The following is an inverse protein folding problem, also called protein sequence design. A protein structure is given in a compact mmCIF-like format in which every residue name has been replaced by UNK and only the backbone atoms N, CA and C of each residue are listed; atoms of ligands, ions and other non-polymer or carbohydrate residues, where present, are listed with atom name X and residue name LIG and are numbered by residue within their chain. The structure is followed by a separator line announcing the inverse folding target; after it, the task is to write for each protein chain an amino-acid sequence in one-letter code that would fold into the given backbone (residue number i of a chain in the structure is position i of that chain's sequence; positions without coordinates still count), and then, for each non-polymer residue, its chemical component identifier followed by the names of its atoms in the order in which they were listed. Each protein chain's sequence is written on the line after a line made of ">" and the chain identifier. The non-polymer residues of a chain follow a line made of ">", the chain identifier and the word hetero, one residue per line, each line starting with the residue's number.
data_IF_816439854072
#
_entry.id   IF_816439854072
#
_cell.length_a   1.000
_cell.length_b   1.000
_cell.length_c   1.000
_cell.angle_alpha   90.00
_cell.angle_beta   90.00
_cell.angle_gamma   90.00
#
_symmetry.space_group_name_H-M   'P 1'
#
loop_
_entity.id
_entity.type
_entity.pdbx_description
1 polymer ?
#
# COMPACT_ATOMS: atom_id res chain seq x y z
N UNK A 1 31.75 -14.89 -13.44
CA UNK A 1 31.47 -14.47 -12.40
C UNK A 1 30.90 -12.97 -12.33
N UNK A 2 31.68 -11.88 -13.20
CA UNK A 2 31.60 -10.57 -13.16
C UNK A 2 30.12 -9.80 -13.49
N UNK A 3 28.81 -10.95 -13.83
CA UNK A 3 27.66 -10.73 -13.63
C UNK A 3 26.47 -11.00 -12.57
N UNK A 4 27.14 -11.53 -11.95
CA UNK A 4 26.01 -12.83 -10.59
C UNK A 4 26.48 -11.41 -9.40
N UNK A 5 27.61 -11.07 -9.50
CA UNK A 5 27.94 -9.80 -8.51
C UNK A 5 27.07 -8.88 -8.18
N UNK A 6 27.10 -7.96 -9.19
CA UNK A 6 25.49 -7.18 -9.51
C UNK A 6 24.59 -7.46 -9.49
N UNK A 7 23.95 -8.29 -9.97
CA UNK A 7 23.30 -9.38 -9.34
C UNK A 7 21.90 -9.53 -8.42
N UNK A 8 23.43 -10.02 -7.03
CA UNK A 8 22.78 -10.13 -6.33
C UNK A 8 22.71 -8.78 -5.74
N UNK A 9 23.61 -8.13 -6.08
CA UNK A 9 23.87 -6.31 -4.88
C UNK A 9 22.74 -6.08 -5.34
N UNK A 10 22.26 -5.86 -6.67
CA UNK A 10 20.78 -5.09 -6.95
C UNK A 10 19.52 -5.61 -6.35
N UNK A 11 19.49 -6.86 -6.40
CA UNK A 11 18.53 -7.59 -5.54
C UNK A 11 18.18 -7.08 -4.22
N UNK A 12 19.75 -7.59 -3.77
CA UNK A 12 19.26 -7.23 -1.86
C UNK A 12 18.91 -5.87 -2.16
N UNK A 13 19.31 -4.53 -2.85
CA UNK A 13 18.79 -3.36 -2.48
C UNK A 13 17.45 -3.17 -2.99
N UNK A 14 16.66 -3.63 -3.92
CA UNK A 14 15.47 -3.61 -4.38
C UNK A 14 14.46 -4.51 -2.99
N UNK A 15 15.21 -5.73 -2.79
CA UNK A 15 14.65 -6.52 -1.45
C UNK A 15 14.35 -5.67 -0.13
N UNK A 16 15.60 -4.76 0.29
CA UNK A 16 15.31 -3.74 1.64
C UNK A 16 14.44 -3.04 0.94
N UNK A 17 14.46 -2.02 -0.38
CA UNK A 17 13.62 -0.69 -0.68
C UNK A 17 12.47 -1.33 -0.71
N UNK A 18 11.92 -2.02 -0.99
CA UNK A 18 10.24 -3.42 -1.20
C UNK A 18 10.06 -3.90 0.18
N UNK A 19 11.07 -4.43 0.91
CA UNK A 19 10.62 -4.80 2.09
C UNK A 19 9.95 -3.79 3.61
N UNK A 20 10.79 -2.46 3.14
CA UNK A 20 9.80 -1.91 4.68
C UNK A 20 8.82 -1.32 4.30
N UNK A 21 8.04 -1.05 3.15
CA UNK A 21 6.44 -0.74 3.20
C UNK A 21 5.85 -1.98 3.19
N UNK A 22 6.56 -3.34 2.91
CA UNK A 22 5.59 -4.36 3.16
C UNK A 22 5.83 -4.95 4.69
N UNK A 23 6.82 -4.32 5.50
CA UNK A 23 6.99 -5.00 6.70
C UNK A 23 5.87 -4.10 7.76
N UNK A 24 5.36 -3.02 7.19
CA UNK A 24 3.98 -2.35 7.94
C UNK A 24 2.76 -3.14 7.76
N UNK A 25 2.69 -3.14 6.32
CA UNK A 25 1.59 -3.68 5.97
C UNK A 25 1.04 -5.32 6.54
N UNK A 26 2.43 -6.07 6.54
CA UNK A 26 2.31 -7.39 7.83
C UNK A 26 1.95 -6.64 9.06
N UNK A 27 2.34 -6.34 9.66
CA UNK A 27 2.36 -5.87 11.20
C UNK A 27 0.83 -5.61 11.36
N UNK A 28 0.75 -4.77 10.39
CA UNK A 28 -1.35 -4.66 10.10
C UNK A 28 -1.99 -5.92 9.95
N UNK A 29 -1.88 -6.82 9.24
CA UNK A 29 -2.34 -7.96 8.75
C UNK A 29 -2.23 -8.62 9.97
N UNK A 30 -0.67 -9.19 10.93
CA UNK A 30 -0.92 -9.93 12.05
C UNK A 30 -1.40 -8.88 13.10
N UNK A 31 -2.35 -7.74 12.94
CA UNK A 31 -3.69 -7.16 14.26
C UNK A 31 -4.44 -7.67 14.06
N UNK A 32 -4.80 -7.58 12.58
CA UNK A 32 -6.00 -7.55 11.75
C UNK A 32 -6.69 -9.34 11.88
N UNK A 33 -5.23 -10.61 11.66
CA UNK A 33 -5.45 -11.53 12.01
C UNK A 33 -5.60 -11.98 13.64
N UNK A 34 -5.46 -11.24 14.58
CA UNK A 34 -5.45 -11.52 15.88
C UNK A 34 -6.99 -10.72 16.14
N UNK A 35 -8.02 -10.41 15.72
CA UNK A 35 -8.75 -9.78 15.79
C UNK A 35 -10.05 -10.82 15.09
N UNK A 36 -9.32 -11.69 14.91
CA UNK A 36 -10.78 -13.42 13.99
C UNK A 36 -10.81 -13.04 12.45
N UNK A 37 -9.97 -11.53 12.04
CA UNK A 37 -10.39 -11.48 10.58
C UNK A 37 -8.85 -11.43 9.76
N UNK A 38 -8.83 -12.69 8.84
CA UNK A 38 -7.58 -12.88 7.84
C UNK A 38 -8.10 -11.75 6.45
N UNK A 39 -6.98 -10.99 6.46
CA UNK A 39 -6.98 -9.73 5.28
C UNK A 39 -5.81 -10.19 4.42
N UNK A 40 -5.81 -11.29 2.97
CA UNK A 40 -5.35 -11.40 1.76
C UNK A 40 -5.41 -10.44 0.79
N UNK A 41 -6.62 -9.34 1.34
CA UNK A 41 -6.53 -7.78 0.09
C UNK A 41 -5.59 -6.81 0.25
N UNK A 42 -4.55 -7.07 1.62
CA UNK A 42 -3.90 -6.16 1.90
C UNK A 42 -2.77 -5.12 0.66
N UNK A 43 -2.63 -5.93 -0.32
CA UNK A 43 -1.51 -5.41 -1.50
C UNK A 43 -3.06 -4.60 -2.28
N UNK A 44 -3.59 -4.51 -2.58
CA UNK A 44 -5.37 -3.94 -2.82
C UNK A 44 -5.30 -2.48 -1.93
N UNK A 45 -5.38 -2.64 -0.43
CA UNK A 45 -5.10 -2.00 0.15
C UNK A 45 -3.87 -0.71 0.29
N UNK A 46 -2.75 -1.19 -0.05
CA UNK A 46 -1.55 -0.77 0.04
C UNK A 46 -1.72 -0.04 -1.51
N UNK A 47 -2.16 -0.81 -2.52
CA UNK A 47 -2.34 0.51 -3.75
C UNK A 47 -3.07 1.05 -3.65
N UNK A 48 -3.76 1.20 -3.71
CA UNK A 48 -5.06 2.20 -3.30
C UNK A 48 -4.79 3.46 -2.41
N UNK A 49 -4.12 3.61 -1.19
CA UNK A 49 -3.42 3.72 -0.53
C UNK A 49 -2.53 4.68 -1.13
N UNK A 50 -1.36 3.94 -1.79
CA UNK A 50 -0.69 4.78 -2.41
C UNK A 50 -0.71 5.42 -3.52
N UNK A 51 -2.15 5.16 -4.17
CA UNK A 51 -2.42 6.18 -5.34
C UNK A 51 -3.12 7.74 -4.90
N UNK A 52 -3.92 7.01 -3.79
CA UNK A 52 -4.76 8.52 -2.96
C UNK A 52 -4.24 9.63 -2.21
N UNK A 53 -3.03 8.89 -1.31
CA UNK A 53 -1.88 9.52 -0.75
C UNK A 53 -1.18 10.26 -1.78
N UNK A 54 -0.49 9.81 -3.20
CA UNK A 54 0.25 10.15 -4.37
C UNK A 54 -0.99 11.69 -4.50
N UNK A 55 -1.68 11.38 -5.14
CA UNK A 55 -3.16 12.16 -5.75
C UNK A 55 -3.07 13.83 -4.66
N UNK A 56 -3.55 13.17 -3.71
CA UNK A 56 -3.05 14.10 -2.76
C UNK A 56 -2.01 14.88 -2.35
N UNK A 57 -0.93 14.64 -2.33
CA UNK A 57 0.22 14.95 -2.11
C UNK A 57 0.66 16.31 -3.47
N UNK A 58 0.25 15.42 -4.59
CA UNK A 58 0.42 16.43 -5.98
C UNK A 58 -0.40 17.42 -5.93
N UNK A 59 -2.24 17.84 -5.81
CA UNK A 59 -2.96 18.85 -5.60
C UNK A 59 -2.79 19.64 -4.60
N UNK A 60 -2.17 18.52 -3.28
CA UNK A 60 -2.42 20.00 -2.16
C UNK A 60 -1.04 20.72 -1.39
N UNK A 61 0.17 19.70 -1.98
CA UNK A 61 1.49 20.11 -1.84
C UNK A 61 1.32 19.75 -0.67
N UNK A 62 0.93 19.11 0.32
CA UNK A 62 0.73 18.92 1.87
C UNK A 62 0.64 16.87 2.21
N UNK A 63 2.37 16.94 2.52
CA UNK A 63 2.48 15.35 2.48
C UNK A 63 1.76 14.96 3.68
N UNK A 64 1.63 15.65 4.51
CA UNK A 64 0.72 15.10 5.79
C UNK A 64 0.12 15.01 5.70
N UNK A 65 -1.18 15.77 4.41
CA UNK A 65 -2.25 15.75 4.60
C UNK A 65 -3.05 14.77 3.55
N UNK A 66 -1.52 13.74 3.00
CA UNK A 66 -1.35 12.90 2.06
C UNK A 66 -1.61 11.56 3.00
N UNK A 67 -0.97 11.81 3.57
CA UNK A 67 -0.39 10.81 4.70
C UNK A 67 -2.09 10.29 5.50
N UNK A 68 -2.98 11.38 5.71
CA UNK A 68 -4.22 10.94 6.23
C UNK A 68 -5.19 10.66 5.21
N UNK A 69 -5.30 11.03 3.96
CA UNK A 69 -5.89 10.71 2.90
C UNK A 69 -5.34 9.01 2.45
N UNK A 70 -4.48 8.82 2.63
CA UNK A 70 -3.53 7.13 2.42
C UNK A 70 -4.83 6.11 3.13
N UNK A 71 -4.43 6.82 4.34
CA UNK A 71 -5.12 6.29 5.11
C UNK A 71 -6.41 5.83 5.29
N UNK A 72 -7.60 7.01 5.61
CA UNK A 72 -8.66 6.75 5.47
C UNK A 72 -8.93 6.16 4.14
N UNK A 73 -8.41 6.27 3.10
CA UNK A 73 -9.00 5.01 1.51
C UNK A 73 -8.52 3.96 2.06
N UNK A 74 -7.64 3.91 2.56
CA UNK A 74 -7.11 2.37 2.75
C UNK A 74 -8.29 1.76 3.82
N UNK A 75 -8.45 2.29 4.92
CA UNK A 75 -9.64 2.21 6.05
C UNK A 75 -10.91 2.01 4.99
N UNK A 76 -11.40 2.70 4.13
CA UNK A 76 -12.60 2.58 3.38
C UNK A 76 -12.64 1.27 2.75
N UNK A 77 -11.34 0.92 2.29
CA UNK A 77 -11.53 -0.67 1.73
C UNK A 77 -11.85 -1.68 2.82
N UNK A 78 -10.91 -1.16 4.05
CA UNK A 78 -11.02 -2.29 5.00
C UNK A 78 -12.17 -2.67 5.81
N UNK A 79 -12.90 -1.66 5.57
CA UNK A 79 -14.55 -1.56 6.36
C UNK A 79 -15.06 -2.03 4.83
N UNK A 80 -14.87 -2.06 4.07
CA UNK A 80 -15.84 -2.87 2.77
C UNK A 80 -15.52 -4.45 3.06
N UNK A 81 -13.97 -4.89 3.34
CA UNK A 81 -14.01 -5.91 3.65
C UNK A 81 -14.29 -6.91 4.93
N UNK A 82 -14.37 -6.06 5.95
CA UNK A 82 -15.28 -6.25 6.78
C UNK A 82 -16.69 -6.11 7.01
N UNK A 83 -17.35 -5.58 6.40
CA UNK A 83 -18.71 -5.86 5.80
C UNK A 83 -19.30 -6.99 5.61
N UNK A 84 -18.42 -7.17 4.24
CA UNK A 84 -18.35 -8.57 3.77
C UNK A 84 -18.23 -9.70 4.64
N UNK A 85 -17.03 -9.99 4.99
CA UNK A 85 -16.85 -11.35 6.30
C UNK A 85 -17.35 -10.76 7.41
N UNK A 86 -17.77 -10.21 8.19
CA UNK A 86 -17.76 -10.17 9.28
C UNK A 86 -19.64 -9.91 9.67
N UNK A 87 -19.84 -9.03 8.84
CA UNK A 87 -21.81 -8.88 8.36
C UNK A 87 -22.22 -9.69 7.92
N UNK A 88 -22.00 -9.76 5.99
CA UNK A 88 -22.49 -11.15 5.66
C UNK A 88 -21.64 -12.35 5.77
N UNK A 89 -20.85 -12.83 6.42
CA UNK A 89 -19.82 -14.17 6.85
C UNK A 89 -19.91 -14.48 5.17
N UNK A 90 -19.15 -13.92 4.60
CA UNK A 90 -18.48 -14.14 3.17
C UNK A 90 -17.13 -14.64 3.52
N UNK A 91 -16.92 -15.54 2.80
CA UNK A 91 -15.71 -16.19 2.98
C UNK A 91 -14.40 -15.04 2.99
N UNK A 92 -13.42 -15.17 3.85
CA UNK A 92 -12.49 -13.94 3.95
C UNK A 92 -11.58 -14.37 2.90
N UNK A 93 -11.31 -15.36 2.49
CA UNK A 93 -10.05 -15.62 1.37
C UNK A 93 -10.51 -14.95 -0.17
N UNK A 94 -12.33 -15.22 -0.60
CA UNK A 94 -12.56 -15.20 -1.70
C UNK A 94 -13.21 -13.21 -1.42
N UNK A 95 -13.25 -12.62 -0.34
CA UNK A 95 -13.41 -11.41 -0.09
C UNK A 95 -11.61 -10.84 -0.09
N UNK A 96 -11.13 -11.14 0.23
CA UNK A 96 -9.72 -10.73 0.21
C UNK A 96 -9.29 -10.53 -1.04
N UNK A 97 -9.30 -11.26 -1.81
CA UNK A 97 -8.45 -11.54 -3.25
C UNK A 97 -9.79 -10.57 -3.93
N UNK A 98 -10.82 -10.54 -4.04
CA UNK A 98 -11.44 -9.63 -4.46
C UNK A 98 -11.19 -8.01 -4.47
N UNK A 99 -10.53 -7.83 -3.29
CA UNK A 99 -10.33 -6.68 -2.32
C UNK A 99 -8.54 -6.57 -3.07
N UNK A 100 -8.54 -7.08 -3.34
CA UNK A 100 -7.19 -6.90 -4.21
C UNK A 100 -7.12 -7.13 -5.54
N UNK A 101 -7.97 -7.71 -6.25
CA UNK A 101 -7.78 -7.02 -7.75
C UNK A 101 -8.59 -5.74 -8.04
N UNK A 102 -9.63 -5.59 -7.17
CA UNK A 102 -10.51 -3.95 -7.10
C UNK A 102 -9.34 -2.97 -6.54
N UNK A 103 -8.37 -3.09 -5.97
CA UNK A 103 -7.42 -2.41 -5.58
C UNK A 103 -6.45 -1.92 -6.96
N UNK A 104 -6.25 -3.35 -7.46
CA UNK A 104 -5.18 -3.30 -8.69
C UNK A 104 -5.90 -2.30 -9.71
N UNK A 105 -7.25 -2.69 -9.85
CA UNK A 105 -7.57 -2.06 -10.92
C UNK A 105 -8.03 -0.93 -10.44
N UNK A 106 -8.75 0.27 -9.42
CA UNK A 106 -8.70 1.37 -9.08
C UNK A 106 -7.14 1.91 -8.92
N UNK A 107 -6.09 1.51 -8.49
CA UNK A 107 -5.02 2.05 -8.77
C UNK A 107 -4.27 2.08 -10.20
N UNK A 108 -4.16 1.39 -10.95
CA UNK A 108 -4.10 1.43 -12.74
C UNK A 108 -5.26 2.06 -13.46
N UNK A 109 -6.64 2.15 -13.14
CA UNK A 109 -7.02 3.11 -13.81
C UNK A 109 -6.91 5.09 -13.36
N UNK A 110 -6.81 4.60 -12.14
CA UNK A 110 -6.83 5.90 -11.76
C UNK A 110 -5.22 6.69 -11.97
N UNK A 111 -4.52 6.03 -11.74
CA UNK A 111 -2.70 5.99 -12.07
C UNK A 111 -2.27 6.18 -12.97
N UNK A 112 -3.15 5.99 -13.75
CA UNK A 112 -2.57 6.12 -15.23
C UNK A 112 -2.37 7.62 -15.73
N UNK A 113 -2.88 8.43 -15.15
CA UNK A 113 -2.80 9.70 -15.49
C UNK A 113 -1.66 10.61 -14.81
N UNK A 114 -1.17 9.81 -13.87
CA UNK A 114 -0.07 10.33 -13.09
C UNK A 114 1.06 9.76 -13.21
N UNK A 115 1.17 9.07 -14.10
CA UNK A 115 2.52 8.50 -14.74
C UNK A 115 3.31 9.39 -14.91
N UNK A 116 4.35 9.72 -14.71
CA UNK A 116 5.81 10.28 -15.06
C UNK A 116 5.97 11.64 -14.18
N UNK A 117 4.78 12.12 -13.60
CA UNK A 117 3.95 12.79 -12.77
C UNK A 117 5.03 13.21 -11.11
N UNK A 118 5.77 13.98 -10.96
CA UNK A 118 6.34 14.11 -9.60
C UNK A 118 5.70 15.05 -8.80
N UNK A 119 5.25 14.15 -7.80
CA UNK A 119 4.81 14.74 -6.64
C UNK A 119 5.47 15.37 -5.40
N UNK A 120 5.61 16.38 -4.38
CA UNK A 120 6.57 17.11 -3.64
C UNK A 120 7.09 15.90 -3.03
N UNK A 121 7.91 15.76 -1.84
CA UNK A 121 8.98 14.93 -1.32
C UNK A 121 9.04 15.02 0.21
N UNK A 122 9.12 14.49 0.92
CA UNK A 122 9.73 14.79 2.31
C UNK A 122 11.12 15.54 2.51
N UNK A 123 11.37 16.77 3.26
CA UNK A 123 12.94 17.17 3.11
C UNK A 123 13.92 16.06 4.02
N UNK A 124 14.78 15.95 3.20
CA UNK A 124 15.69 14.79 3.54
C UNK A 124 16.42 15.65 5.05
N UNK A 125 16.13 15.05 5.87
CA UNK A 125 16.77 15.80 6.89
C UNK A 125 17.94 15.03 7.29
N UNK A 126 19.18 15.94 7.01
CA UNK A 126 20.54 15.25 7.40
C UNK A 126 20.43 14.99 9.07
N UNK A 127 20.48 13.84 9.51
CA UNK A 127 20.69 13.19 10.79
C UNK A 127 22.04 13.54 10.79
N UNK A 128 22.84 14.13 11.84
CA UNK A 128 24.07 14.22 11.97
C UNK A 128 24.57 12.91 12.33
N UNK A 129 25.21 12.04 11.99
CA UNK A 129 25.64 11.00 11.97
C UNK A 129 27.58 10.81 11.67
#
# INVERSE_FOLDING_TARGET
>A
MSEVVPFIVLTLQAAVRAGTPLLFAVLGSILTERSGVMNLGIEGLMLVGAISGFVASYHTGNLFLAIIVAMVAGSLLGLVHAFFTVTLRVNQIVSGLAITMLGTGISGLWGKSYVGVVAPRFSVVRIPL
#
